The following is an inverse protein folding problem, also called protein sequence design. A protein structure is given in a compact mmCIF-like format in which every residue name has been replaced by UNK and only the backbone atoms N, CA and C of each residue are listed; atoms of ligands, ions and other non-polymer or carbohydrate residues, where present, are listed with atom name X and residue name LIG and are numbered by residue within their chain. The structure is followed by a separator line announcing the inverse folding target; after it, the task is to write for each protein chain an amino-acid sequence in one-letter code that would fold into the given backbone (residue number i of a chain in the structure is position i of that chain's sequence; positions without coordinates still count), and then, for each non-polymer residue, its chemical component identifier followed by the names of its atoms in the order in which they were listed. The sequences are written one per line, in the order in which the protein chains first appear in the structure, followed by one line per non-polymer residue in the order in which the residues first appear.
data_IF_246037554550
#
_entry.id   IF_246037554550
#
_cell.length_a   1.000
_cell.length_b   1.000
_cell.length_c   1.000
_cell.angle_alpha   90.00
_cell.angle_beta   90.00
_cell.angle_gamma   90.00
#
_symmetry.space_group_name_H-M   'P 1'
#
loop_
_entity.id
_entity.type
_entity.pdbx_description
1 polymer ?
#
# COMPACT_ATOMS: atom_id res chain seq x y z
N UNK A 1 -12.07 33.54 39.77
CA UNK A 1 -12.77 33.73 38.10
C UNK A 1 -11.33 32.94 37.42
N UNK A 2 -11.14 31.64 37.07
CA UNK A 2 -11.71 30.91 36.22
C UNK A 2 -11.23 29.96 35.78
N UNK A 3 -10.58 28.64 36.07
CA UNK A 3 -10.09 27.41 35.99
C UNK A 3 -10.50 26.88 34.58
N UNK A 4 -10.25 27.25 33.20
CA UNK A 4 -10.76 26.57 32.03
C UNK A 4 -10.13 25.64 32.11
N UNK A 5 -11.02 24.45 32.46
CA UNK A 5 -10.76 22.70 32.48
C UNK A 5 -11.13 23.06 30.27
N UNK A 6 -9.70 21.95 30.68
CA UNK A 6 -9.47 21.44 29.22
C UNK A 6 -10.37 20.23 28.84
N UNK A 7 -11.94 20.55 28.31
CA UNK A 7 -12.68 19.24 27.93
C UNK A 7 -12.21 19.67 26.25
N UNK A 8 -12.34 18.45 25.78
CA UNK A 8 -12.66 17.02 25.98
C UNK A 8 -10.97 16.36 25.19
N UNK A 9 -11.08 14.87 26.29
CA UNK A 9 -10.45 14.19 25.40
C UNK A 9 -11.22 13.78 24.70
N UNK A 10 -10.96 14.03 23.06
CA UNK A 10 -11.27 13.22 21.96
C UNK A 10 -11.55 11.91 22.06
N UNK A 11 -12.21 10.91 22.73
CA UNK A 11 -11.99 9.50 22.79
C UNK A 11 -11.62 9.33 21.16
N UNK A 12 -10.41 8.62 21.03
CA UNK A 12 -9.67 7.95 20.23
C UNK A 12 -10.49 6.78 19.91
N UNK A 13 -11.51 6.27 19.39
CA UNK A 13 -12.26 5.19 18.91
C UNK A 13 -11.09 4.38 18.47
N UNK A 14 -10.38 3.38 19.32
CA UNK A 14 -9.64 2.38 18.69
C UNK A 14 -10.42 1.63 18.02
N UNK A 15 -10.03 1.53 16.33
CA UNK A 15 -10.50 0.90 15.39
C UNK A 15 -10.42 -0.86 15.63
N UNK A 16 -11.14 -1.45 16.26
CA UNK A 16 -11.06 -2.77 17.07
C UNK A 16 -11.02 -3.81 15.15
N UNK A 17 -10.22 -4.62 15.15
CA UNK A 17 -10.00 -5.36 13.54
C UNK A 17 -10.27 -7.26 14.47
N UNK A 18 -10.80 -7.20 15.73
CA UNK A 18 -11.00 -8.31 16.27
C UNK A 18 -12.06 -9.33 14.68
N UNK A 19 -12.75 -8.80 14.43
CA UNK A 19 -13.90 -9.52 13.82
C UNK A 19 -13.33 -10.06 12.19
N UNK A 20 -11.87 -9.20 12.15
CA UNK A 20 -11.53 -9.94 10.73
C UNK A 20 -9.84 -10.87 11.38
N UNK A 21 -10.08 -11.63 12.32
CA UNK A 21 -9.00 -12.48 13.02
C UNK A 21 -9.27 -13.83 12.05
N UNK A 22 -8.53 -14.21 11.77
CA UNK A 22 -8.78 -15.44 10.91
C UNK A 22 -7.80 -16.70 11.87
N UNK A 23 -8.50 -18.02 12.49
CA UNK A 23 -8.11 -18.93 12.57
C UNK A 23 -7.77 -19.95 11.95
N UNK A 24 -6.60 -20.63 11.67
CA UNK A 24 -6.07 -21.22 10.41
C UNK A 24 -5.42 -22.46 11.28
N UNK A 25 -5.37 -23.88 10.53
CA UNK A 25 -4.61 -24.78 10.97
C UNK A 25 -3.20 -24.70 10.90
N UNK A 26 -1.93 -25.17 11.45
CA UNK A 26 -0.94 -24.79 11.46
C UNK A 26 -0.49 -25.78 10.29
N UNK A 27 -1.24 -26.75 10.34
CA UNK A 27 -0.19 -28.13 9.07
C UNK A 27 -0.35 -27.20 7.86
N UNK A 28 -1.25 -26.29 7.35
CA UNK A 28 -1.67 -25.76 6.15
C UNK A 28 0.11 -24.69 5.76
N UNK A 29 0.60 -24.93 6.78
CA UNK A 29 1.82 -23.45 6.72
C UNK A 29 3.29 -24.26 5.52
N UNK A 30 3.29 -25.51 5.59
CA UNK A 30 4.42 -25.83 4.59
C UNK A 30 3.98 -25.61 2.91
N UNK A 31 2.76 -26.36 2.78
CA UNK A 31 2.54 -26.24 1.43
C UNK A 31 1.98 -24.84 1.06
N UNK A 32 1.83 -23.78 1.67
CA UNK A 32 1.37 -22.78 0.99
C UNK A 32 2.51 -21.81 1.37
N UNK A 33 3.65 -21.71 2.30
CA UNK A 33 4.55 -21.03 1.77
C UNK A 33 5.44 -21.48 0.40
N UNK A 34 5.28 -22.96 0.28
CA UNK A 34 5.88 -23.56 -1.06
C UNK A 34 5.58 -22.94 -2.62
N UNK A 35 3.91 -22.74 -2.41
CA UNK A 35 2.86 -21.47 -3.54
C UNK A 35 2.95 -20.63 -3.49
N UNK A 36 2.78 -19.87 -2.16
CA UNK A 36 3.65 -18.49 -1.93
C UNK A 36 4.79 -17.90 -2.69
N UNK A 37 6.46 -19.36 -2.17
CA UNK A 37 7.66 -18.94 -3.13
C UNK A 37 7.34 -19.20 -4.59
N UNK A 38 6.59 -20.02 -5.08
CA UNK A 38 6.95 -20.44 -6.57
C UNK A 38 5.96 -19.00 -7.33
N UNK A 39 4.76 -18.44 -6.55
CA UNK A 39 3.67 -17.82 -7.11
C UNK A 39 5.41 -16.03 -7.15
N UNK A 40 5.78 -15.79 -5.91
CA UNK A 40 7.31 -14.83 -6.00
C UNK A 40 8.47 -15.33 -7.35
N UNK A 41 8.53 -16.67 -7.28
CA UNK A 41 9.36 -16.54 -8.63
C UNK A 41 9.17 -16.51 -9.49
N UNK A 42 7.33 -16.97 -9.91
CA UNK A 42 6.70 -16.38 -11.08
C UNK A 42 7.06 -15.23 -11.19
N UNK A 43 6.41 -14.23 -10.35
CA UNK A 43 6.92 -12.44 -10.22
C UNK A 43 7.79 -12.34 -11.11
N UNK A 44 8.70 -12.56 -10.13
CA UNK A 44 9.89 -12.38 -10.68
C UNK A 44 11.13 -12.10 -12.14
N UNK A 45 10.31 -13.69 -12.07
CA UNK A 45 10.60 -14.49 -13.98
C UNK A 45 9.62 -13.36 -14.86
N UNK A 46 8.53 -12.81 -14.83
CA UNK A 46 7.64 -11.85 -15.34
C UNK A 46 8.48 -10.64 -15.07
N UNK A 47 8.76 -10.23 -14.49
CA UNK A 47 9.87 -8.79 -14.08
C UNK A 47 10.77 -8.71 -15.01
N UNK A 48 11.54 -9.68 -15.17
CA UNK A 48 12.10 -9.40 -16.35
C UNK A 48 12.02 -9.68 -17.65
N UNK A 49 11.06 -10.26 -17.95
CA UNK A 49 10.07 -10.86 -19.35
C UNK A 49 9.72 -9.43 -20.37
N UNK A 50 8.83 -8.75 -18.87
CA UNK A 50 7.88 -7.98 -19.72
C UNK A 50 8.30 -6.22 -19.46
N UNK A 51 7.63 -5.00 -19.83
CA UNK A 51 8.02 -4.07 -19.79
C UNK A 51 7.18 -3.47 -19.01
N UNK A 52 8.05 -2.39 -17.93
CA UNK A 52 7.48 -1.81 -16.44
C UNK A 52 5.65 -1.52 -17.25
N UNK A 53 5.20 -1.16 -18.09
CA UNK A 53 3.75 -0.66 -18.53
C UNK A 53 3.04 -1.87 -18.55
N UNK A 54 3.57 -2.86 -18.70
CA UNK A 54 2.94 -4.05 -19.00
C UNK A 54 2.63 -4.52 -17.90
N UNK A 55 3.80 -4.76 -17.07
CA UNK A 55 3.63 -5.18 -15.54
C UNK A 55 2.75 -4.74 -14.77
N UNK A 56 2.67 -3.04 -14.76
CA UNK A 56 1.88 -2.20 -13.85
C UNK A 56 0.55 -2.75 -14.51
N UNK A 57 0.23 -2.84 -15.88
CA UNK A 57 -1.36 -3.07 -16.08
C UNK A 57 -1.54 -4.71 -15.69
N UNK A 58 -0.79 -5.93 -15.64
CA UNK A 58 -0.97 -6.80 -14.77
C UNK A 58 -1.24 -6.63 -13.67
N UNK A 59 -0.21 -5.78 -12.60
CA UNK A 59 -0.73 -5.71 -11.10
C UNK A 59 -2.16 -5.12 -11.18
N UNK A 60 -2.36 -3.76 -11.94
CA UNK A 60 -3.80 -3.72 -11.82
C UNK A 60 -5.07 -4.43 -11.86
N UNK A 61 -4.68 -5.04 -12.61
CA UNK A 61 -5.76 -6.52 -13.04
C UNK A 61 -5.81 -7.61 -11.77
N UNK A 62 -4.38 -7.73 -11.22
CA UNK A 62 -4.10 -8.76 -10.30
C UNK A 62 -4.72 -7.92 -8.94
N UNK A 63 -4.94 -6.76 -8.68
CA UNK A 63 -5.50 -5.92 -7.65
C UNK A 63 -6.88 -6.18 -7.50
N UNK A 64 -7.52 -5.92 -9.12
CA UNK A 64 -8.92 -6.00 -9.14
C UNK A 64 -9.59 -6.81 -9.22
N UNK A 65 -8.68 -8.21 -9.54
CA UNK A 65 -9.13 -9.33 -8.85
C UNK A 65 -9.00 -9.77 -7.23
N UNK A 66 -8.14 -9.05 -6.78
CA UNK A 66 -7.96 -9.46 -5.14
C UNK A 66 -9.49 -8.62 -4.78
N UNK A 67 -9.68 -7.21 -4.71
CA UNK A 67 -10.74 -6.64 -4.44
C UNK A 67 -12.57 -7.49 -4.48
N UNK A 68 -12.15 -8.24 -5.60
CA UNK A 68 -13.42 -9.30 -5.68
C UNK A 68 -13.81 -10.17 -4.59
N UNK A 69 -12.22 -10.78 -4.46
CA UNK A 69 -12.27 -12.13 -3.26
C UNK A 69 -11.63 -11.57 -2.35
N UNK A 70 -11.17 -10.46 -1.63
CA UNK A 70 -10.62 -10.05 -0.67
C UNK A 70 -11.68 -9.17 0.06
N UNK A 71 -12.68 -9.73 0.40
CA UNK A 71 -13.92 -9.20 0.88
C UNK A 71 -13.53 -8.56 1.91
N UNK A 72 -12.86 -9.16 3.30
CA UNK A 72 -12.25 -8.57 4.72
C UNK A 72 -11.25 -7.16 4.54
N UNK A 73 -10.80 -7.59 3.50
CA UNK A 73 -9.72 -6.58 3.54
C UNK A 73 -10.46 -5.32 2.57
N UNK A 74 -11.36 -5.51 2.12
CA UNK A 74 -11.83 -4.13 1.73
C UNK A 74 -13.11 -3.58 2.31
N UNK A 75 -13.57 -4.51 2.88
CA UNK A 75 -14.23 -3.53 4.25
C UNK A 75 -13.49 -2.84 5.01
N UNK A 76 -11.98 -3.62 5.16
CA UNK A 76 -11.12 -2.57 6.17
C UNK A 76 -10.82 -1.39 5.28
N UNK A 77 -10.64 -1.23 4.30
CA UNK A 77 -10.10 -0.24 3.37
C UNK A 77 -11.74 0.97 3.42
N UNK A 78 -12.87 0.68 2.67
CA UNK A 78 -13.81 1.24 3.21
C UNK A 78 -14.19 1.78 4.33
N UNK A 79 -13.96 1.49 5.59
CA UNK A 79 -14.23 1.81 6.80
C UNK A 79 -13.24 2.81 6.91
N UNK A 80 -11.72 2.81 6.82
CA UNK A 80 -10.96 3.39 6.59
C UNK A 80 -11.12 4.60 5.86
N UNK A 81 -11.43 4.82 4.41
CA UNK A 81 -11.47 5.80 3.89
C UNK A 81 -13.24 6.36 4.48
N UNK A 82 -14.10 5.62 4.86
CA UNK A 82 -15.05 6.84 5.99
C UNK A 82 -14.66 7.34 6.66
N UNK A 83 -13.20 6.89 7.82
CA UNK A 83 -13.02 7.49 8.83
C UNK A 83 -12.41 8.71 8.13
N UNK A 84 -11.39 8.91 7.42
CA UNK A 84 -10.18 9.74 6.68
C UNK A 84 -11.46 10.83 6.27
N UNK A 85 -12.06 10.20 5.08
CA UNK A 85 -12.29 11.75 4.64
C UNK A 85 -14.32 11.33 4.31
N UNK A 86 -14.73 11.81 5.61
CA UNK A 86 -16.13 11.81 6.24
C UNK A 86 -16.93 11.93 4.89
N UNK A 87 -16.88 13.69 4.24
CA UNK A 87 -17.20 13.78 3.26
C UNK A 87 -17.32 13.30 1.36
N UNK A 88 -16.69 12.14 1.63
CA UNK A 88 -17.16 11.25 0.28
C UNK A 88 -18.44 10.83 0.56
N UNK A 89 -19.40 10.57 -0.39
CA UNK A 89 -20.18 9.34 -0.79
C UNK A 89 -19.95 8.07 -0.56
N UNK A 90 -21.05 7.42 -0.75
CA UNK A 90 -20.38 5.94 -0.47
C UNK A 90 -20.14 5.17 -2.19
N UNK A 91 -20.55 6.00 -3.19
CA UNK A 91 -20.31 5.67 -4.44
C UNK A 91 -18.67 5.99 -4.71
N UNK A 92 -18.13 6.82 -4.34
CA UNK A 92 -16.81 7.28 -4.38
C UNK A 92 -15.75 6.94 -3.17
N UNK A 93 -16.68 6.59 -2.85
CA UNK A 93 -15.33 5.34 -1.34
C UNK A 93 -15.13 4.38 -2.01
N UNK A 94 -16.55 3.62 -2.55
CA UNK A 94 -16.08 2.24 -3.18
C UNK A 94 -15.63 2.48 -4.38
N UNK A 95 -15.55 3.53 -5.62
CA UNK A 95 -14.44 3.75 -6.22
C UNK A 95 -13.17 3.56 -6.40
N UNK A 96 -12.67 4.55 -5.00
CA UNK A 96 -11.58 5.05 -4.36
C UNK A 96 -10.79 3.54 -3.77
N UNK A 97 -11.59 2.46 -2.93
CA UNK A 97 -11.00 1.56 -2.87
C UNK A 97 -10.92 0.45 -3.78
N UNK A 98 -11.53 0.04 -5.04
CA UNK A 98 -11.28 -0.32 -5.99
C UNK A 98 -9.86 0.04 -6.62
N UNK A 99 -9.84 1.79 -6.81
CA UNK A 99 -8.60 2.12 -7.38
C UNK A 99 -7.38 1.97 -6.08
N UNK A 100 -7.15 1.88 -4.91
CA UNK A 100 -6.49 0.84 -3.65
C UNK A 100 -6.21 0.11 -3.90
N UNK A 101 -7.02 -1.01 -4.47
CA UNK A 101 -6.84 -2.29 -5.05
C UNK A 101 -5.79 -2.79 -6.15
N UNK A 102 -6.18 -1.62 -6.86
CA UNK A 102 -5.62 -1.64 -8.74
C UNK A 102 -4.11 -1.03 -8.34
N UNK A 103 -4.00 0.06 -7.53
CA UNK A 103 -2.80 0.53 -7.06
C UNK A 103 -1.68 -0.35 -5.90
N UNK A 104 -2.23 -1.10 -5.49
CA UNK A 104 -1.46 -1.96 -4.60
C UNK A 104 -0.71 -3.42 -4.89
N UNK A 105 -1.96 -3.82 -6.34
CA UNK A 105 -1.46 -4.91 -7.30
C UNK A 105 -0.44 -4.10 -8.22
N UNK A 106 -0.56 -2.95 -8.86
CA UNK A 106 0.66 -2.46 -9.91
C UNK A 106 1.92 -2.32 -8.61
N UNK A 107 2.03 -1.78 -7.62
CA UNK A 107 3.22 -1.85 -6.71
C UNK A 107 3.61 -2.99 -6.59
N UNK A 108 3.20 -4.12 -6.39
CA UNK A 108 3.52 -5.12 -5.98
C UNK A 108 4.54 -5.68 -7.18
N UNK A 109 3.40 -5.48 -8.51
CA UNK A 109 4.65 -5.68 -9.82
C UNK A 109 5.60 -5.00 -10.04
N UNK A 110 5.67 -3.12 -9.90
CA UNK A 110 7.17 -2.55 -9.95
C UNK A 110 8.23 -3.14 -9.01
N UNK A 111 7.80 -3.29 -7.48
CA UNK A 111 8.83 -4.32 -7.01
C UNK A 111 9.17 -5.35 -7.73
N UNK A 112 8.40 -6.05 -7.79
CA UNK A 112 9.44 -7.22 -8.86
C UNK A 112 9.85 -7.38 -9.78
N UNK A 113 9.26 -5.88 -10.45
CA UNK A 113 10.54 -5.60 -11.34
C UNK A 113 11.73 -4.38 -11.01
N UNK A 114 11.90 -4.31 -9.47
CA UNK A 114 12.76 -2.41 -9.15
C UNK A 114 14.15 -2.87 -9.72
N UNK A 115 14.63 -3.94 -10.34
CA UNK A 115 16.41 -3.71 -10.79
C UNK A 115 16.07 -3.06 -12.30
N UNK A 116 14.87 -3.39 -13.03
CA UNK A 116 14.43 -2.66 -14.29
C UNK A 116 14.15 -1.71 -14.36
N UNK A 117 13.31 -1.07 -13.41
CA UNK A 117 13.25 0.29 -12.94
C UNK A 117 14.57 1.23 -12.30
N UNK A 118 15.46 0.97 -11.65
CA UNK A 118 16.95 1.25 -11.23
C UNK A 118 17.51 1.21 -12.03
N UNK A 119 17.81 1.05 -13.41
CA UNK A 119 18.63 0.82 -14.50
C UNK A 119 17.95 1.90 -15.67
N UNK A 120 17.24 2.60 -15.28
CA UNK A 120 16.30 3.93 -16.27
C UNK A 120 15.78 4.82 -15.89
N UNK A 121 16.21 4.92 -14.27
CA UNK A 121 15.52 5.78 -13.05
C UNK A 121 15.54 7.19 -13.69
N UNK A 122 16.00 7.53 -14.33
CA UNK A 122 16.45 9.19 -15.02
C UNK A 122 15.07 9.40 -16.21
N UNK A 123 14.46 8.34 -16.62
CA UNK A 123 13.49 8.37 -17.50
C UNK A 123 12.01 7.77 -16.70
N UNK A 124 11.85 7.05 -15.65
CA UNK A 124 11.00 6.31 -15.12
C UNK A 124 10.50 7.04 -13.61
N UNK A 125 11.68 7.64 -12.96
CA UNK A 125 10.85 8.45 -11.88
C UNK A 125 11.42 10.21 -11.91
N UNK A 126 10.80 10.79 -11.07
CA UNK A 126 10.85 12.32 -10.97
C UNK A 126 10.94 12.38 -9.52
N UNK A 127 11.70 13.23 -8.97
CA UNK A 127 11.74 13.53 -7.69
C UNK A 127 11.30 14.97 -7.56
N UNK A 128 9.96 15.21 -6.63
CA UNK A 128 9.64 16.61 -6.34
C UNK A 128 10.65 16.90 -5.40
N UNK A 129 10.72 18.23 -5.26
CA UNK A 129 11.53 18.93 -4.28
C UNK A 129 12.75 18.50 -3.59
N UNK A 130 13.93 17.88 -4.74
CA UNK A 130 15.21 17.15 -4.39
C UNK A 130 16.26 18.42 -3.80
N UNK A 131 16.10 19.10 -3.75
CA UNK A 131 16.68 20.65 -2.94
C UNK A 131 16.74 20.29 -1.36
N UNK A 132 15.14 19.90 -1.11
CA UNK A 132 15.63 19.89 0.41
C UNK A 132 16.41 19.04 0.89
N UNK A 133 16.04 17.54 0.16
CA UNK A 133 17.09 16.45 0.38
C UNK A 133 18.66 16.90 0.35
N UNK A 134 19.12 17.42 -0.66
CA UNK A 134 20.30 18.16 -1.09
C UNK A 134 21.01 19.11 0.24
N UNK A 135 20.01 19.78 0.53
CA UNK A 135 20.20 20.82 1.31
C UNK A 135 20.09 20.67 2.84
N UNK A 136 19.77 19.57 3.25
CA UNK A 136 19.60 19.03 4.29
C UNK A 136 21.13 17.93 4.31
N UNK A 137 21.50 17.45 3.38
CA UNK A 137 23.05 16.35 3.63
C UNK A 137 23.91 17.45 3.76
N UNK A 138 23.95 18.67 2.97
CA UNK A 138 25.09 19.78 2.85
C UNK A 138 24.96 20.72 4.60
N UNK A 139 24.37 20.22 5.49
CA UNK A 139 23.91 20.76 6.74
C UNK A 139 25.00 20.21 8.28
N UNK A 140 24.82 18.55 7.07
CA UNK A 140 26.40 17.91 7.96
C UNK A 140 25.38 17.27 9.48
N UNK A 141 24.35 17.58 9.99
CA UNK A 141 23.60 17.08 10.89
C UNK A 141 23.09 15.84 10.92
N UNK A 142 23.32 15.11 9.67
CA UNK A 142 22.20 14.05 9.14
C UNK A 142 21.23 14.38 8.47
N UNK A 143 20.55 12.97 8.50
CA UNK A 143 18.87 13.35 7.33
C UNK A 143 18.47 12.08 8.24
N UNK A 144 17.11 12.40 8.51
CA UNK A 144 15.99 10.94 8.60
C UNK A 144 14.95 11.56 7.04
N UNK A 145 14.97 10.27 6.91
CA UNK A 145 13.48 10.09 5.82
C UNK A 145 12.51 9.11 6.01
N UNK A 146 10.98 10.11 6.36
CA UNK A 146 10.35 9.38 6.78
C UNK A 146 9.44 9.16 5.53
N UNK A 147 9.17 7.81 5.28
CA UNK A 147 8.51 6.94 4.35
C UNK A 147 7.11 6.82 5.10
N UNK A 148 6.07 6.59 3.78
CA UNK A 148 5.03 6.27 4.92
C UNK A 148 4.73 4.61 3.64
N UNK A 149 3.93 4.21 3.89
CA UNK A 149 3.40 2.73 3.30
C UNK A 149 2.25 2.96 2.72
N UNK A 150 2.29 4.05 1.58
CA UNK A 150 1.06 4.37 0.56
C UNK A 150 0.91 3.56 -0.50
#
# INVERSE_FOLDING_TARGET
MGTESLQSETEILQPTYDEFKKNRPVWTTSLRRGVEYAVFRFGLYLGKKLSVSQLQKLGRGVGSFAYQVLRKDRGIVEKQLELIFPELDAAQRKQWTKECFGHFGQMLFEFLCLPKILQDEANLLEVENEEALTNAIKAEKGVILLAMHS
#
